data_IF_445951077478
#
_entry.id   IF_445951077478
#
_cell.length_a   1.000
_cell.length_b   1.000
_cell.length_c   1.000
_cell.angle_alpha   90.00
_cell.angle_beta   90.00
_cell.angle_gamma   90.00
#
_symmetry.space_group_name_H-M   'P 1'
#
loop_
_entity.id
_entity.type
_entity.pdbx_description
1 polymer ?
#
# COMPACT_ATOMS: atom_id res chain seq x y z
N UNK A 1 -3.65 -10.18 14.78
CA UNK A 1 -3.93 -8.72 14.89
C UNK A 1 -3.42 -7.72 13.71
N UNK A 2 -4.26 -6.81 13.82
CA UNK A 2 -4.29 -5.84 12.67
C UNK A 2 -2.93 -5.58 12.49
N UNK A 3 -1.95 -5.56 13.06
CA UNK A 3 -0.36 -4.78 13.44
C UNK A 3 0.19 -6.51 12.55
N UNK A 4 0.35 -7.72 12.54
CA UNK A 4 0.88 -8.61 11.88
C UNK A 4 -0.07 -8.72 10.19
N UNK A 5 -1.24 -8.33 10.17
CA UNK A 5 -1.68 -8.48 8.72
C UNK A 5 -1.41 -7.08 8.04
N UNK A 6 -1.11 -6.09 8.88
CA UNK A 6 -0.66 -4.82 7.88
C UNK A 6 0.87 -5.37 7.87
N UNK A 7 1.54 -5.57 8.41
CA UNK A 7 2.87 -5.05 7.92
C UNK A 7 3.26 -6.86 7.13
N UNK A 8 2.66 -7.88 7.19
CA UNK A 8 2.90 -8.96 6.21
C UNK A 8 2.29 -8.80 4.98
N UNK A 9 1.07 -7.49 5.00
CA UNK A 9 0.53 -7.34 3.79
C UNK A 9 1.60 -6.26 3.14
N UNK A 10 1.85 -5.07 3.83
CA UNK A 10 3.00 -4.01 3.24
C UNK A 10 4.33 -4.91 2.80
N UNK A 11 4.87 -5.91 3.65
CA UNK A 11 5.97 -6.57 2.89
C UNK A 11 5.77 -7.47 1.99
N UNK A 12 4.48 -8.26 1.54
CA UNK A 12 3.94 -8.83 0.69
C UNK A 12 4.08 -7.56 -1.10
N UNK A 13 3.55 -6.36 -0.27
CA UNK A 13 3.64 -5.70 -1.75
C UNK A 13 4.64 -5.05 -2.17
N UNK A 14 5.86 -4.87 -1.10
CA UNK A 14 7.32 -4.48 -1.43
C UNK A 14 8.01 -5.87 -2.06
N UNK A 15 7.95 -7.08 -1.46
CA UNK A 15 8.19 -7.73 -2.36
C UNK A 15 7.84 -7.97 -3.82
N UNK A 16 6.88 -7.57 -3.96
CA UNK A 16 5.65 -7.60 -5.42
C UNK A 16 6.32 -6.42 -5.97
N UNK A 17 6.28 -5.33 -5.72
CA UNK A 17 6.88 -4.27 -6.30
C UNK A 17 8.92 -4.58 -6.09
N UNK A 18 9.37 -5.42 -5.34
CA UNK A 18 11.37 -5.75 -5.78
C UNK A 18 11.12 -6.24 -6.51
N UNK A 19 10.04 -7.53 -7.25
CA UNK A 19 10.29 -8.41 -8.37
C UNK A 19 9.94 -7.89 -9.76
N UNK A 20 8.94 -6.14 -9.79
CA UNK A 20 9.38 -5.54 -10.69
C UNK A 20 10.17 -4.96 -11.02
N UNK A 21 11.09 -4.02 -9.81
CA UNK A 21 12.45 -3.66 -9.92
C UNK A 21 13.84 -4.45 -11.00
N UNK A 22 13.29 -5.70 -10.67
CA UNK A 22 14.20 -6.39 -11.52
C UNK A 22 13.69 -6.79 -12.91
N UNK A 23 12.47 -6.13 -13.86
CA UNK A 23 12.17 -6.68 -14.91
C UNK A 23 13.33 -5.39 -16.06
N UNK A 24 13.46 -5.73 -16.83
CA UNK A 24 14.47 -5.11 -18.39
C UNK A 24 13.22 -5.30 -20.06
N UNK A 25 14.05 -4.67 -20.50
CA UNK A 25 13.20 -4.24 -21.91
C UNK A 25 12.99 -5.76 -22.57
N UNK A 26 14.03 -6.88 -22.05
CA UNK A 26 13.31 -7.86 -22.76
C UNK A 26 12.79 -9.62 -22.19
N UNK A 27 12.14 -8.64 -21.14
CA UNK A 27 11.24 -9.37 -19.58
C UNK A 27 9.97 -9.42 -20.33
N UNK A 28 9.39 -10.84 -20.27
CA UNK A 28 8.13 -11.36 -20.79
C UNK A 28 6.76 -10.95 -19.15
N UNK A 29 5.99 -10.39 -19.68
CA UNK A 29 4.72 -10.32 -19.46
C UNK A 29 4.14 -11.09 -18.32
N UNK A 30 3.94 -12.33 -18.97
CA UNK A 30 3.42 -13.26 -18.36
C UNK A 30 4.28 -14.39 -17.24
N UNK A 31 5.49 -14.04 -17.28
CA UNK A 31 5.76 -14.92 -16.59
C UNK A 31 6.77 -13.67 -15.31
N UNK A 32 7.06 -13.11 -16.18
CA UNK A 32 8.17 -12.21 -14.78
C UNK A 32 7.21 -10.61 -14.38
N UNK A 33 6.55 -10.17 -14.98
CA UNK A 33 5.70 -8.92 -14.99
C UNK A 33 4.62 -9.46 -14.06
N UNK A 34 3.72 -10.17 -14.55
CA UNK A 34 2.30 -10.48 -13.89
C UNK A 34 2.62 -10.70 -12.33
N UNK A 35 3.19 -11.82 -12.23
CA UNK A 35 3.74 -12.28 -10.90
C UNK A 35 3.97 -11.41 -9.75
N UNK A 36 4.88 -10.28 -10.23
CA UNK A 36 5.41 -9.39 -9.36
C UNK A 36 4.20 -8.17 -8.84
N UNK A 37 3.25 -8.30 -10.06
CA UNK A 37 2.00 -7.60 -10.44
C UNK A 37 0.92 -7.92 -9.24
N UNK A 38 0.87 -9.03 -9.37
CA UNK A 38 -0.30 -9.92 -8.56
C UNK A 38 0.08 -10.00 -7.09
N UNK A 39 0.68 -10.17 -6.78
CA UNK A 39 1.94 -10.32 -5.73
C UNK A 39 1.82 -8.69 -4.94
N UNK A 40 1.73 -7.91 -5.41
CA UNK A 40 2.36 -6.53 -5.36
C UNK A 40 0.34 -6.00 -4.66
N UNK A 41 -0.54 -6.39 -5.43
CA UNK A 41 -2.27 -6.28 -5.42
C UNK A 41 -2.38 -6.74 -4.35
N UNK A 42 -2.44 -8.36 -4.18
CA UNK A 42 -2.56 -8.95 -3.23
C UNK A 42 -2.01 -8.38 -1.85
N UNK A 43 -0.88 -7.68 -1.91
CA UNK A 43 -0.44 -7.12 -0.05
C UNK A 43 -1.41 -5.48 -0.20
N UNK A 44 -1.80 -5.29 -1.00
CA UNK A 44 -2.16 -3.98 -1.10
C UNK A 44 -3.76 -3.57 -0.43
N UNK A 45 -4.03 -4.61 -0.79
CA UNK A 45 -5.70 -5.49 -0.35
C UNK A 45 -5.97 -4.97 1.46
N UNK A 46 -5.06 -6.31 1.58
CA UNK A 46 -5.90 -6.15 3.41
C UNK A 46 -4.60 -5.45 3.90
N UNK A 47 -3.84 -4.32 3.77
CA UNK A 47 -3.05 -3.33 3.92
C UNK A 47 -4.00 -1.95 3.86
N UNK A 48 -4.61 -1.79 2.90
CA UNK A 48 -5.75 -0.80 2.88
C UNK A 48 -6.85 -0.87 3.93
N UNK A 49 -7.59 -1.78 3.94
CA UNK A 49 -8.42 -2.29 4.88
C UNK A 49 -7.65 -2.38 6.47
N UNK A 50 -6.33 -2.88 6.89
CA UNK A 50 -6.38 -2.48 8.51
C UNK A 50 -5.93 -0.30 8.73
N UNK A 51 -5.40 -0.36 7.54
CA UNK A 51 -5.56 0.77 7.62
C UNK A 51 -5.82 2.22 7.97
N UNK A 52 -7.78 1.72 7.22
CA UNK A 52 -9.16 2.42 7.08
C UNK A 52 -9.79 2.05 8.37
N UNK A 53 -9.52 0.57 8.82
CA UNK A 53 -10.47 0.30 10.23
C UNK A 53 -9.85 0.97 11.19
N UNK A 54 -8.24 0.96 11.51
CA UNK A 54 -7.45 1.37 12.36
C UNK A 54 -8.05 2.94 12.36
N UNK A 55 -7.46 3.66 11.57
CA UNK A 55 -7.97 4.63 11.49
C UNK A 55 -9.61 5.58 12.17
N UNK A 56 -10.52 4.73 11.44
CA UNK A 56 -11.68 5.18 12.38
C UNK A 56 -12.20 4.23 13.42
N UNK A 57 -11.18 3.65 14.00
CA UNK A 57 -11.62 2.43 15.46
C UNK A 57 -11.68 3.59 16.75
N UNK A 58 -11.28 4.60 16.76
CA UNK A 58 -11.74 5.39 17.67
C UNK A 58 -12.66 6.68 17.17
N UNK A 59 -13.25 6.85 16.43
CA UNK A 59 -13.69 7.58 15.92
C UNK A 59 -15.60 7.83 16.39
N UNK A 60 -16.36 8.20 16.99
CA UNK A 60 -17.12 8.70 17.63
C UNK A 60 -18.25 8.38 16.28
N UNK A 61 -19.65 8.43 16.48
CA UNK A 61 -20.26 7.37 15.48
C UNK A 61 -21.06 9.06 14.49
N UNK A 62 -20.65 10.06 15.49
CA UNK A 62 -21.00 11.19 15.05
C UNK A 62 -20.51 12.12 14.02
N UNK A 63 -19.10 11.73 14.23
CA UNK A 63 -17.86 12.16 13.18
C UNK A 63 -17.40 11.08 12.67
N UNK A 64 -18.22 10.09 12.11
CA UNK A 64 -17.78 8.62 11.13
C UNK A 64 -17.84 9.24 9.78
N UNK A 65 -18.99 10.07 9.39
CA UNK A 65 -18.90 10.54 8.09
C UNK A 65 -17.57 11.75 7.53
N UNK A 66 -17.34 12.12 8.47
CA UNK A 66 -15.93 13.58 8.20
C UNK A 66 -14.98 12.77 8.01
N UNK A 67 -14.80 11.88 9.26
CA UNK A 67 -13.17 10.97 9.63
C UNK A 67 -13.26 10.00 8.27
N UNK A 68 -14.29 9.34 7.56
CA UNK A 68 -14.05 8.61 6.54
C UNK A 68 -13.55 9.03 4.94
N UNK A 69 -14.17 10.73 5.06
CA UNK A 69 -13.77 12.11 4.15
C UNK A 69 -12.50 12.09 3.87
N UNK A 70 -11.42 12.28 5.57
CA UNK A 70 -10.41 12.57 5.92
C UNK A 70 -9.68 11.65 4.89
N UNK A 71 -9.79 10.15 5.43
CA UNK A 71 -9.10 8.92 4.90
C UNK A 71 -9.35 8.65 3.56
N UNK A 72 -10.39 9.15 3.32
CA UNK A 72 -10.16 8.83 1.45
C UNK A 72 -9.52 10.18 0.86
N UNK A 73 -9.42 11.20 1.27
CA UNK A 73 -8.87 12.53 0.38
C UNK A 73 -7.18 12.09 1.17
N UNK A 74 -6.86 11.76 2.07
CA UNK A 74 -5.36 11.62 2.45
C UNK A 74 -5.39 10.00 1.53
N UNK A 75 -5.57 9.31 1.13
CA UNK A 75 -5.72 8.23 0.47
C UNK A 75 -5.20 8.81 -1.07
N UNK A 76 -6.29 9.82 -1.55
CA UNK A 76 -6.32 10.46 -3.10
C UNK A 76 -5.15 10.90 -3.14
N UNK A 77 -4.76 12.00 -1.91
CA UNK A 77 -3.59 12.75 -2.30
C UNK A 77 -2.28 11.65 -2.37
N UNK A 78 -2.36 10.43 -1.16
CA UNK A 78 -1.04 9.89 -1.24
C UNK A 78 -0.87 9.37 -2.56
N UNK A 79 -2.29 8.84 -3.07
CA UNK A 79 -2.16 8.20 -4.55
C UNK A 79 -1.62 9.16 -5.67
N UNK A 80 -2.33 10.28 -5.54
CA UNK A 80 -1.55 11.41 -6.86
C UNK A 80 0.22 11.81 -6.34
N UNK A 81 0.80 12.10 -5.09
CA UNK A 81 1.66 12.16 -4.76
C UNK A 81 2.62 10.65 -4.96
N UNK A 82 2.43 9.96 -4.90
CA UNK A 82 3.05 8.28 -5.46
C UNK A 82 3.19 8.55 -6.74
N UNK A 83 2.07 8.59 -7.38
CA UNK A 83 2.42 8.80 -9.00
C UNK A 83 3.20 9.86 -9.44
N UNK A 84 3.50 11.15 -9.21
CA UNK A 84 4.40 11.88 -9.62
C UNK A 84 5.24 11.82 -9.32
N UNK A 85 5.81 11.28 -7.67
CA UNK A 85 7.44 10.73 -7.70
C UNK A 85 7.78 9.30 -8.57
N UNK A 86 6.65 8.61 -8.06
CA UNK A 86 7.04 7.22 -9.93
C UNK A 86 7.51 8.18 -11.54
N UNK A 87 6.42 8.64 -11.61
CA UNK A 87 6.95 9.28 -12.66
C UNK A 87 8.06 10.55 -12.95
N UNK A 88 8.56 10.76 -12.00
CA UNK A 88 9.55 12.09 -12.01
C UNK A 88 11.29 11.03 -11.94
N UNK A 89 11.13 9.75 -11.29
CA UNK A 89 12.11 8.96 -11.29
C UNK A 89 12.31 8.04 -12.40
N UNK A 90 11.09 7.54 -13.23
CA UNK A 90 11.10 7.08 -14.39
C UNK A 90 11.66 8.01 -15.87
N UNK A 91 11.06 9.28 -15.57
CA UNK A 91 11.48 10.40 -16.81
C UNK A 91 13.16 10.75 -16.59
N UNK A 92 13.66 10.73 -15.62
CA UNK A 92 14.79 11.05 -15.05
C UNK A 92 15.89 10.20 -16.15
N UNK A 93 15.55 8.66 -16.67
CA UNK A 93 16.32 8.17 -16.86
C UNK A 93 15.69 8.44 -18.93
N UNK A 94 14.49 9.32 -19.14
CA UNK A 94 14.97 9.36 -20.64
C UNK A 94 15.40 10.72 -21.05
N UNK A 95 15.57 11.86 -20.02
CA UNK A 95 16.16 12.48 -20.07
C UNK A 95 17.88 12.28 -20.09
N UNK A 96 18.51 11.44 -19.45
CA UNK A 96 19.99 10.68 -19.63
C UNK A 96 20.31 10.35 -21.08
N UNK A 97 18.82 10.20 -21.92
CA UNK A 97 19.41 9.00 -23.29
C UNK A 97 19.66 7.35 -23.24
N UNK A 98 19.30 7.44 -21.86
CA UNK A 98 19.19 5.69 -22.11
C UNK A 98 17.98 5.13 -22.32
N UNK A 99 17.35 4.66 -23.33
CA UNK A 99 16.09 4.12 -24.54
C UNK A 99 16.18 2.90 -23.74
N UNK A 100 16.36 2.20 -22.19
CA UNK A 100 16.18 0.95 -22.11
C UNK A 100 14.97 1.37 -20.75
N UNK A 101 14.63 0.23 -19.81
CA UNK A 101 13.85 0.06 -19.08
C UNK A 101 14.38 0.66 -17.65
N UNK A 102 15.54 0.91 -17.80
CA UNK A 102 16.13 1.38 -16.65
C UNK A 102 15.11 2.21 -15.69
N UNK A 103 14.30 3.45 -16.69
CA UNK A 103 13.69 4.12 -15.66
C UNK A 103 12.44 3.40 -14.78
N UNK A 104 11.85 2.60 -15.74
CA UNK A 104 10.73 1.65 -14.73
C UNK A 104 11.66 1.21 -13.53
N UNK A 105 12.52 0.33 -13.86
CA UNK A 105 12.99 -0.32 -12.65
C UNK A 105 13.73 0.28 -11.65
N UNK A 106 14.03 1.97 -11.60
CA UNK A 106 14.40 2.70 -10.73
C UNK A 106 12.98 3.29 -10.11
N UNK A 107 11.92 3.44 -10.70
CA UNK A 107 11.11 3.73 -9.85
C UNK A 107 10.35 2.47 -9.31
N UNK A 108 10.31 1.22 -10.01
CA UNK A 108 9.84 -0.11 -8.89
C UNK A 108 10.66 -0.04 -7.67
N UNK A 109 12.02 0.27 -7.63
CA UNK A 109 12.69 0.36 -6.55
C UNK A 109 12.62 1.55 -5.14
N UNK A 110 12.75 2.46 -6.13
CA UNK A 110 11.99 3.47 -4.72
C UNK A 110 10.36 2.98 -4.69
N UNK A 111 9.64 2.24 -5.16
CA UNK A 111 8.39 2.28 -5.04
C UNK A 111 8.48 0.57 -3.81
N UNK A 112 9.16 0.03 -4.27
CA UNK A 112 9.65 -1.38 -3.01
C UNK A 112 10.19 -0.53 -2.27
N UNK A 113 11.28 0.33 -1.87
CA UNK A 113 11.62 0.98 -0.55
C UNK A 113 10.99 2.04 0.34
N UNK A 114 9.86 2.69 -0.37
CA UNK A 114 8.80 3.22 0.38
C UNK A 114 7.61 1.64 1.00
N UNK A 115 7.56 1.17 0.51
CA UNK A 115 6.67 -0.27 0.61
C UNK A 115 6.95 -0.76 2.07
N UNK A 116 8.59 -0.95 1.49
CA UNK A 116 9.43 -1.66 2.89
C UNK A 116 9.20 -0.72 4.22
N UNK A 117 9.63 0.71 3.96
CA UNK A 117 9.58 1.61 4.90
C UNK A 117 8.20 1.91 5.63
N UNK A 118 6.90 1.96 4.92
CA UNK A 118 5.94 1.60 5.26
C UNK A 118 5.57 0.47 5.89
N UNK A 119 5.74 -1.02 5.71
CA UNK A 119 5.96 -1.96 6.55
C UNK A 119 6.65 -2.25 7.84
N UNK A 120 7.90 -1.55 8.06
CA UNK A 120 8.72 -0.93 9.29
C UNK A 120 7.97 -0.12 10.25
N UNK A 121 7.33 0.80 9.49
CA UNK A 121 6.49 1.73 10.20
C UNK A 121 5.04 1.27 10.72
N UNK A 122 4.59 0.38 10.18
CA UNK A 122 3.20 -0.86 10.75
C UNK A 122 3.68 -1.52 12.10
N UNK A 123 4.83 -1.52 11.81
CA UNK A 123 5.33 -2.56 12.97
C UNK A 123 5.46 -1.47 14.45
N UNK A 124 5.76 -0.56 14.02
CA UNK A 124 5.87 0.40 15.57
C UNK A 124 4.81 1.16 15.73
N UNK A 125 4.09 1.89 14.89
CA UNK A 125 2.28 2.34 14.58
C UNK A 125 1.57 1.99 14.82
N UNK A 126 1.02 0.67 14.40
CA UNK A 126 -0.21 -0.09 14.57
C UNK A 126 -0.17 -0.41 15.61
N UNK A 127 -1.31 -1.20 16.26
CA UNK A 127 -1.33 -1.20 17.65
C UNK A 127 -1.78 -2.38 17.71
N UNK A 128 -0.45 -3.36 18.51
CA UNK A 128 -1.09 -4.95 18.90
C UNK A 128 -2.66 -5.32 19.76
N UNK A 129 -3.38 -5.54 18.15
CA UNK A 129 -5.23 -5.63 19.04
C UNK A 129 -5.65 -6.70 17.80
N UNK A 130 -6.19 -7.40 18.06
CA UNK A 130 -7.63 -7.66 17.81
C UNK A 130 -8.77 -6.32 17.39
N UNK A 131 -8.99 -6.29 16.33
CA UNK A 131 -10.05 -5.49 16.37
C UNK A 131 -11.15 -6.06 17.16
N UNK A 132 -11.96 -5.29 18.19
CA UNK A 132 -12.81 -5.28 18.57
C UNK A 132 -14.03 -5.51 17.72
N UNK A 133 -14.73 -6.74 17.90
CA UNK A 133 -15.97 -6.72 17.36
C UNK A 133 -17.06 -5.72 18.25
N UNK A 134 -17.30 -4.71 17.32
CA UNK A 134 -18.04 -4.19 18.29
C UNK A 134 -19.64 -5.21 18.51
N UNK A 135 -20.06 -5.56 19.96
CA UNK A 135 -20.69 -5.97 20.52
C UNK A 135 -21.93 -5.62 19.58
N UNK A 136 -22.58 -6.22 18.57
CA UNK A 136 -24.35 -5.83 18.35
C UNK A 136 -24.88 -6.49 19.80
N UNK A 137 -24.87 -5.22 20.34
CA UNK A 137 -25.75 -5.56 21.36
C UNK A 137 -27.43 -6.10 21.01
N UNK A 138 -27.31 -7.03 21.01
CA UNK A 138 -28.75 -7.75 20.89
C UNK A 138 -29.84 -6.98 22.56
N UNK A 139 -30.39 -5.59 21.76
CA UNK A 139 -31.57 -4.96 22.62
C UNK A 139 -32.39 -6.39 23.02
N UNK A 140 -32.36 -6.56 24.23
CA UNK A 140 -33.72 -7.37 24.59
C UNK A 140 -34.57 -6.01 24.52
N UNK A 141 -35.96 -6.14 23.87
CA UNK A 141 -36.47 -5.24 23.56
C UNK A 141 -37.68 -6.02 24.83
N UNK A 142 -37.72 -5.61 25.87
CA UNK A 142 -39.08 -6.01 27.46
C UNK A 142 -40.46 -4.93 27.07
#
# INVERSE_FOLDING_TARGET
>A
GGRAVATAALAVTALGIGLLSRLNAESDVLTEFLPGYVLAALGLGPAFVVATTTALSRVPHDQAGLASGIVNTSHEIGGAIGVAVMSAVAAGSIVTGVHDAGGFTDAFTVGAVIAGVAALAALRLVPPGKPTRAAFGHGHVH
#
